data_IF_470688342575
#
_entry.id   IF_470688342575
#
_cell.length_a   1.000
_cell.length_b   1.000
_cell.length_c   1.000
_cell.angle_alpha   90.00
_cell.angle_beta   90.00
_cell.angle_gamma   90.00
#
_symmetry.space_group_name_H-M   'P 1'
#
loop_
_entity.id
_entity.type
_entity.pdbx_description
1 polymer ?
#
# COMPACT_ATOMS: atom_id res chain seq x y z
N UNK A 1 3.84 -13.39 8.81
CA UNK A 1 3.60 -12.31 7.40
C UNK A 1 4.31 -13.73 6.14
N UNK A 2 3.39 -13.86 5.17
CA UNK A 2 4.10 -15.06 4.19
C UNK A 2 4.88 -13.63 2.84
N UNK A 3 5.86 -13.81 2.70
CA UNK A 3 6.55 -12.78 1.81
C UNK A 3 5.86 -12.69 0.21
N UNK A 4 5.73 -12.27 -0.59
CA UNK A 4 5.07 -12.31 -1.68
C UNK A 4 6.32 -11.72 -2.92
N UNK A 5 6.21 -12.26 -4.06
CA UNK A 5 6.87 -11.83 -4.96
C UNK A 5 6.16 -10.77 -5.89
N UNK A 6 5.56 -10.27 -6.24
CA UNK A 6 4.93 -9.09 -7.35
C UNK A 6 5.75 -8.49 -8.69
N UNK A 7 5.39 -8.67 -9.50
CA UNK A 7 5.68 -9.15 -11.31
C UNK A 7 5.05 -8.26 -11.98
N UNK A 8 5.07 -6.91 -12.20
CA UNK A 8 3.97 -5.93 -12.52
C UNK A 8 2.52 -6.21 -12.58
N UNK A 9 2.66 -5.84 -11.08
CA UNK A 9 1.20 -6.26 -9.95
C UNK A 9 0.85 -7.25 -10.01
N UNK A 10 1.62 -8.43 -10.42
CA UNK A 10 0.97 -9.63 -10.55
C UNK A 10 1.08 -10.31 -9.19
N UNK A 11 0.74 -10.95 -8.25
CA UNK A 11 0.98 -12.37 -7.24
C UNK A 11 1.29 -12.81 -7.21
N UNK A 12 2.51 -13.45 -6.80
CA UNK A 12 3.29 -15.29 -6.43
C UNK A 12 3.71 -15.23 -5.20
N UNK A 13 3.04 -15.85 -4.56
CA UNK A 13 2.79 -16.69 -3.16
C UNK A 13 4.27 -17.25 -2.53
N UNK A 14 5.12 -16.77 -2.17
CA UNK A 14 6.58 -17.34 -1.10
C UNK A 14 6.49 -17.22 -0.53
N UNK A 15 6.29 -18.17 0.41
CA UNK A 15 5.84 -18.57 1.84
C UNK A 15 7.68 -18.33 2.53
N UNK A 16 8.52 -18.53 1.70
CA UNK A 16 9.81 -18.29 2.50
C UNK A 16 10.40 -17.18 2.83
N UNK A 17 10.01 -16.40 1.76
CA UNK A 17 10.19 -14.55 1.34
C UNK A 17 9.71 -14.03 2.75
N UNK A 18 11.29 -12.94 3.69
CA UNK A 18 10.71 -11.87 4.26
C UNK A 18 9.68 -10.34 4.09
N UNK A 19 10.17 -10.35 3.27
CA UNK A 19 9.83 -9.41 2.74
C UNK A 19 9.18 -8.86 1.00
N UNK A 20 7.85 -8.53 1.11
CA UNK A 20 7.63 -8.30 -0.54
C UNK A 20 8.57 -8.28 -1.50
N UNK A 21 8.75 -8.39 -2.48
CA UNK A 21 9.76 -7.84 -3.40
C UNK A 21 8.94 -7.71 -4.99
N UNK A 22 8.82 -6.41 -5.65
CA UNK A 22 8.31 -5.90 -6.90
C UNK A 22 9.14 -5.36 -7.65
N UNK A 23 8.78 -6.31 -8.75
CA UNK A 23 9.22 -5.82 -9.93
C UNK A 23 8.21 -4.90 -11.08
N UNK A 24 8.62 -3.83 -11.06
CA UNK A 24 8.02 -3.09 -11.84
C UNK A 24 6.86 -2.15 -11.32
N UNK A 25 5.61 -1.98 -11.75
CA UNK A 25 4.60 -0.70 -10.66
C UNK A 25 3.88 -1.90 -10.13
N UNK A 26 3.18 -1.11 -9.04
CA UNK A 26 2.23 -2.03 -8.18
C UNK A 26 1.09 -1.04 -7.60
N UNK A 27 -0.09 -1.68 -7.85
CA UNK A 27 -1.51 -0.97 -7.43
C UNK A 27 -1.31 -1.27 -5.24
N UNK A 28 -1.24 -0.48 -4.74
CA UNK A 28 -1.41 -0.43 -3.61
C UNK A 28 -2.99 -0.20 -3.24
N UNK A 29 -3.04 -1.74 -2.49
CA UNK A 29 -4.96 -1.58 -2.20
C UNK A 29 -5.25 -1.11 -0.46
N UNK A 30 -6.41 -0.65 -0.07
CA UNK A 30 -6.65 -0.15 1.23
C UNK A 30 -7.68 -1.51 1.32
N UNK A 31 -8.04 -2.64 1.77
CA UNK A 31 -9.06 -3.12 2.05
C UNK A 31 -9.58 -2.68 3.04
N UNK A 32 -10.99 -1.93 3.32
CA UNK A 32 -11.47 -1.33 4.35
C UNK A 32 -12.62 -1.69 4.98
N UNK A 33 -12.47 -2.30 6.10
CA UNK A 33 -14.06 -2.65 6.80
C UNK A 33 -14.01 -1.56 7.80
N UNK A 34 -15.42 -0.74 7.86
CA UNK A 34 -15.68 0.01 8.84
C UNK A 34 -17.25 -0.44 9.46
N UNK A 35 -17.43 0.17 10.48
CA UNK A 35 -19.04 0.24 11.23
C UNK A 35 -19.67 1.36 11.95
N UNK A 36 -20.30 1.89 11.25
CA UNK A 36 -21.50 1.86 10.36
C UNK A 36 -20.57 1.58 9.20
N UNK A 37 -21.09 1.16 7.85
CA UNK A 37 -20.28 1.18 6.51
C UNK A 37 -20.28 2.49 5.54
N UNK A 38 -19.26 2.93 5.05
CA UNK A 38 -19.16 4.18 4.53
C UNK A 38 -18.37 5.82 5.50
N UNK A 39 -18.31 5.11 6.75
CA UNK A 39 -17.85 6.09 7.39
C UNK A 39 -15.99 6.37 7.60
N UNK A 40 -15.92 6.18 6.55
CA UNK A 40 -14.06 6.67 5.86
C UNK A 40 -14.38 8.00 5.23
N UNK A 41 -13.34 8.69 5.29
CA UNK A 41 -13.37 10.54 4.64
C UNK A 41 -12.38 10.40 3.64
N UNK A 42 -11.42 9.84 3.94
CA UNK A 42 -10.20 9.48 3.03
C UNK A 42 -8.49 8.08 3.73
N UNK A 43 -8.45 7.96 2.25
CA UNK A 43 -7.30 7.31 3.05
C UNK A 43 -5.73 7.94 1.89
N UNK A 44 -4.99 8.04 3.12
CA UNK A 44 -3.42 8.61 2.29
C UNK A 44 -2.30 8.07 2.58
N UNK A 45 -1.78 7.32 0.92
CA UNK A 45 -0.69 6.86 0.94
C UNK A 45 0.62 7.74 1.16
N UNK A 46 1.48 6.64 1.68
CA UNK A 46 3.01 7.29 2.45
C UNK A 46 3.91 6.40 1.79
N UNK A 47 5.07 7.06 1.35
CA UNK A 47 6.59 6.53 0.82
C UNK A 47 7.07 7.07 1.93
N UNK A 48 8.24 6.04 2.36
CA UNK A 48 9.23 6.75 3.02
C UNK A 48 8.87 8.22 4.23
N UNK A 49 7.94 8.06 4.86
CA UNK A 49 7.14 9.20 5.47
C UNK A 49 6.60 10.50 4.75
N UNK A 50 6.81 10.42 3.28
CA UNK A 50 6.51 11.04 2.66
C UNK A 50 4.96 10.97 1.89
N UNK A 51 4.00 11.87 2.09
CA UNK A 51 2.56 11.72 1.33
C UNK A 51 2.62 11.38 -0.06
N UNK A 52 2.30 10.32 -0.71
CA UNK A 52 2.00 10.98 -2.34
C UNK A 52 0.88 10.65 -2.96
N UNK A 53 -0.03 10.27 -2.16
CA UNK A 53 -1.77 9.71 -2.51
C UNK A 53 -2.91 10.04 -1.43
N UNK A 54 -3.59 10.81 -1.79
CA UNK A 54 -4.54 11.11 -1.03
C UNK A 54 -5.95 10.38 -1.74
N UNK A 55 -6.57 9.44 -1.56
CA UNK A 55 -7.84 8.68 -1.91
C UNK A 55 -9.35 9.24 -1.24
N UNK A 56 -10.12 9.46 -1.55
CA UNK A 56 -11.14 10.24 -1.34
C UNK A 56 -12.88 8.83 -1.14
N UNK A 57 -12.40 8.23 -2.10
CA UNK A 57 -13.49 7.32 -2.76
C UNK A 57 -13.12 5.95 -2.63
N UNK A 58 -14.17 4.77 -2.71
CA UNK A 58 -13.89 3.61 -2.65
C UNK A 58 -13.85 3.14 -4.10
N UNK A 59 -13.16 2.48 -4.76
CA UNK A 59 -12.05 1.45 -3.86
C UNK A 59 -11.00 2.21 -3.95
N UNK A 60 -9.86 2.27 -2.54
CA UNK A 60 -9.30 3.26 -1.72
C UNK A 60 -7.82 2.68 -2.69
N UNK A 61 -7.18 2.72 -3.53
CA UNK A 61 -5.83 2.51 -4.50
C UNK A 61 -5.15 3.54 -4.84
N UNK A 62 -3.60 2.95 -4.92
CA UNK A 62 -2.99 3.85 -5.51
C UNK A 62 -2.00 3.40 -6.22
N UNK A 63 -1.64 3.42 -7.44
CA UNK A 63 -0.71 3.38 -8.45
C UNK A 63 0.51 3.66 -8.36
N UNK A 64 1.33 3.06 -7.59
CA UNK A 64 2.84 3.43 -7.58
C UNK A 64 3.50 3.06 -8.89
N UNK A 65 3.86 3.87 -9.83
CA UNK A 65 4.31 3.30 -10.90
C UNK A 65 5.54 4.92 -11.58
N UNK A 66 5.98 5.34 -10.31
CA UNK A 66 7.55 6.22 -10.28
C UNK A 66 8.65 5.09 -10.20
N UNK A 67 9.69 5.63 -10.89
CA UNK A 67 11.16 5.33 -11.09
C UNK A 67 11.83 5.06 -9.96
N UNK A 68 11.53 3.92 -9.11
CA UNK A 68 12.28 3.46 -7.74
C UNK A 68 12.96 2.62 -7.77
N UNK A 69 13.74 2.12 -6.72
CA UNK A 69 14.70 1.23 -6.73
C UNK A 69 15.20 1.05 -4.98
N UNK A 70 15.42 -0.36 -4.56
CA UNK A 70 15.82 -0.51 -2.90
C UNK A 70 14.44 -0.74 -1.58
N UNK A 71 14.25 -0.82 -0.62
CA UNK A 71 13.88 -0.66 0.56
C UNK A 71 13.09 0.79 0.81
N UNK A 72 11.72 0.03 0.64
CA UNK A 72 11.09 1.87 1.25
C UNK A 72 9.76 1.05 2.06
N UNK A 73 9.50 2.24 2.82
CA UNK A 73 8.60 2.35 4.02
C UNK A 73 7.25 2.34 3.27
N UNK A 74 5.99 1.72 3.11
CA UNK A 74 4.95 2.56 2.71
C UNK A 74 3.94 1.87 3.98
N UNK A 75 3.35 3.10 4.33
CA UNK A 75 2.67 3.68 4.89
C UNK A 75 1.34 3.96 4.68
N UNK A 76 0.13 3.63 4.77
CA UNK A 76 -1.07 3.62 4.68
C UNK A 76 -1.86 4.15 5.99
N UNK A 77 -3.01 5.47 5.91
CA UNK A 77 -3.28 5.95 7.11
C UNK A 77 -4.65 6.10 6.83
N UNK A 78 -5.70 5.71 7.14
CA UNK A 78 -6.93 5.78 6.98
C UNK A 78 -8.10 6.43 8.05
N UNK A 79 -8.26 7.70 7.52
CA UNK A 79 -9.27 8.78 8.41
C UNK A 79 -10.81 8.18 8.24
N UNK A 80 -11.36 8.14 9.59
CA UNK A 80 -12.66 8.05 9.84
C UNK A 80 -13.04 9.74 10.82
N UNK A 81 -14.68 9.69 10.77
CA UNK A 81 -15.21 11.00 11.32
C UNK A 81 -14.52 11.34 12.66
N UNK A 82 -13.87 10.34 13.93
CA UNK A 82 -13.54 10.40 14.90
C UNK A 82 -12.23 9.30 15.37
N UNK A 83 -11.65 8.84 14.23
CA UNK A 83 -11.08 7.32 14.08
C UNK A 83 -10.03 8.07 13.57
N UNK A 84 -8.32 7.64 13.59
CA UNK A 84 -7.51 7.07 12.19
C UNK A 84 -6.57 5.63 13.01
N UNK A 85 -6.82 5.35 11.76
CA UNK A 85 -5.63 4.31 11.64
C UNK A 85 -4.66 4.15 10.84
N UNK A 86 -3.43 3.41 10.82
CA UNK A 86 -2.24 3.21 10.19
C UNK A 86 -2.03 1.75 10.26
N UNK A 87 -1.06 1.16 8.98
CA UNK A 87 -0.39 -0.03 8.36
C UNK A 87 0.45 0.79 7.99
N UNK A 88 1.72 -0.07 8.34
CA UNK A 88 2.83 0.07 7.58
C UNK A 88 3.34 -1.31 7.02
N UNK A 89 4.51 -1.32 5.95
CA UNK A 89 4.75 -2.59 5.64
C UNK A 89 5.92 -2.05 4.61
N UNK A 90 7.34 -2.64 5.30
CA UNK A 90 8.37 -2.66 4.19
C UNK A 90 8.46 -3.26 3.10
N UNK A 91 8.80 -2.87 2.01
CA UNK A 91 8.69 -3.80 0.74
C UNK A 91 10.10 -3.50 0.33
N UNK A 92 10.79 -4.26 -0.76
CA UNK A 92 11.39 -3.92 -1.94
C UNK A 92 11.04 -3.62 -3.43
N UNK A 93 11.51 -2.69 -4.00
CA UNK A 93 10.96 -2.20 -4.97
C UNK A 93 12.02 -2.57 -6.30
N UNK A 94 11.82 -2.79 -7.43
CA UNK A 94 12.44 -2.49 -8.57
C UNK A 94 11.87 -2.22 -9.94
N UNK A 95 11.85 -0.50 -9.59
CA UNK A 95 11.00 -0.11 -10.98
C UNK A 95 11.86 0.75 -11.94
N UNK A 96 12.11 0.32 -12.95
CA UNK A 96 13.28 0.98 -13.84
C UNK A 96 13.22 1.64 -14.82
#
# INVERSE_FOLDING_TARGET
>A
QNGKIYLFNKEINIPLLRLPLIFGNITIEANITSQPQGFITKVEFYIDGKLHYVDYKEPYEYNWDERVMGRHMVNITVYAANNRESKEMEVRIFNI
#
